data_IF_887057433683
#
_entry.id   IF_887057433683
#
_cell.length_a   1.000
_cell.length_b   1.000
_cell.length_c   1.000
_cell.angle_alpha   90.00
_cell.angle_beta   90.00
_cell.angle_gamma   90.00
#
_symmetry.space_group_name_H-M   'P 1'
#
loop_
_entity.id
_entity.type
_entity.pdbx_description
1 polymer ?
#
# COMPACT_ATOMS: atom_id res chain seq x y z
N UNK A 1 -9.73 96.96 28.70
CA UNK A 1 -9.84 96.01 27.62
C UNK A 1 -9.16 95.65 27.34
N UNK A 2 -9.20 93.78 28.26
CA UNK A 2 -8.16 93.02 27.62
C UNK A 2 -8.60 91.87 26.14
N UNK A 3 -7.80 91.74 25.25
CA UNK A 3 -8.18 90.88 24.91
C UNK A 3 -8.03 89.40 24.55
N UNK A 4 -9.22 89.11 24.73
CA UNK A 4 -9.30 87.16 24.38
C UNK A 4 -8.40 86.81 23.57
N UNK A 5 -7.62 85.59 23.88
CA UNK A 5 -6.68 84.95 23.04
C UNK A 5 -7.76 83.13 22.64
N UNK A 6 -7.42 83.20 21.20
CA UNK A 6 -8.35 82.22 21.18
C UNK A 6 -6.96 80.43 20.93
N UNK A 7 -7.61 79.79 21.55
CA UNK A 7 -7.25 78.26 21.82
C UNK A 7 -7.43 77.26 20.74
N UNK A 8 -6.53 77.26 19.61
CA UNK A 8 -6.18 76.59 18.69
C UNK A 8 -5.82 75.28 19.32
N UNK A 9 -7.38 74.70 18.92
CA UNK A 9 -7.45 72.87 19.08
C UNK A 9 -7.24 72.11 17.82
N UNK A 10 -5.67 72.13 17.60
CA UNK A 10 -4.76 70.84 16.46
C UNK A 10 -5.27 69.52 16.98
N UNK A 11 -6.11 68.89 16.45
CA UNK A 11 -6.06 67.50 16.22
C UNK A 11 -5.99 67.23 14.52
N UNK A 12 -4.55 67.46 14.58
CA UNK A 12 -4.06 66.60 13.52
C UNK A 12 -4.36 64.96 13.09
N UNK A 13 -4.76 64.73 12.25
CA UNK A 13 -5.00 63.54 11.72
C UNK A 13 -3.61 62.60 11.85
N UNK A 14 -3.27 61.39 12.73
CA UNK A 14 -2.15 60.54 12.71
C UNK A 14 -2.07 60.22 11.68
N UNK A 15 -1.30 60.48 10.31
CA UNK A 15 -1.59 59.83 9.25
C UNK A 15 0.04 59.20 9.58
N UNK A 16 0.22 57.81 9.79
CA UNK A 16 1.41 57.04 10.21
C UNK A 16 2.05 56.83 9.07
N UNK A 17 2.94 58.00 8.43
CA UNK A 17 3.51 57.55 7.25
C UNK A 17 4.71 56.33 7.41
N UNK A 18 4.31 55.05 7.15
CA UNK A 18 5.67 53.86 7.50
C UNK A 18 6.60 54.22 6.33
N UNK A 19 7.61 54.78 6.73
CA UNK A 19 8.96 54.58 5.48
C UNK A 19 9.06 53.13 5.34
N UNK A 20 9.22 53.20 4.15
CA UNK A 20 10.12 51.89 3.50
C UNK A 20 10.23 50.91 3.73
N UNK A 21 11.25 51.04 4.84
CA UNK A 21 12.19 50.37 5.96
C UNK A 21 11.42 49.74 6.31
N UNK A 22 10.48 50.00 7.53
CA UNK A 22 9.56 49.39 8.23
C UNK A 22 8.54 48.66 7.33
N UNK A 23 7.96 48.98 6.13
CA UNK A 23 6.96 48.23 5.36
C UNK A 23 7.89 47.16 4.70
N UNK A 24 9.06 46.97 4.55
CA UNK A 24 9.77 45.82 4.39
C UNK A 24 9.93 44.85 5.38
N UNK A 25 10.85 45.12 6.83
CA UNK A 25 10.31 44.79 7.78
C UNK A 25 8.92 43.84 8.25
N UNK A 26 8.08 44.69 8.63
CA UNK A 26 6.97 44.43 8.44
C UNK A 26 6.56 43.33 7.64
N UNK A 27 6.70 43.08 5.98
CA UNK A 27 6.53 42.31 5.12
C UNK A 27 7.85 40.70 5.33
N UNK A 28 8.97 41.40 5.81
CA UNK A 28 9.57 40.51 6.10
C UNK A 28 9.45 39.32 7.31
N UNK A 29 9.05 40.17 8.19
CA UNK A 29 8.39 39.35 9.48
C UNK A 29 7.07 38.64 9.16
N UNK A 30 6.20 39.17 8.29
CA UNK A 30 5.04 38.35 8.50
C UNK A 30 5.67 37.06 7.26
N UNK A 31 6.07 37.14 6.54
CA UNK A 31 6.35 36.14 5.59
C UNK A 31 6.85 34.99 6.12
N UNK A 32 7.92 35.17 7.16
CA UNK A 32 8.96 34.44 8.25
C UNK A 32 7.73 33.76 8.94
N UNK A 33 6.89 34.11 9.77
CA UNK A 33 6.22 33.98 10.85
C UNK A 33 4.65 33.20 9.46
N UNK A 34 4.54 33.60 7.96
CA UNK A 34 3.40 32.53 7.19
C UNK A 34 4.41 31.14 7.17
N UNK A 35 5.64 31.40 6.57
CA UNK A 35 6.95 29.88 6.87
C UNK A 35 6.75 28.66 8.04
N UNK A 36 7.12 29.89 9.09
CA UNK A 36 7.06 29.35 10.11
C UNK A 36 5.83 28.03 10.50
N UNK A 37 4.82 28.47 10.60
CA UNK A 37 3.67 28.57 10.25
C UNK A 37 3.12 27.01 9.73
N UNK A 38 3.75 27.40 8.20
CA UNK A 38 3.43 26.34 7.36
C UNK A 38 4.38 24.78 7.67
N UNK A 39 5.96 25.33 8.02
CA UNK A 39 6.75 24.24 8.21
C UNK A 39 6.05 23.28 9.79
N UNK A 40 5.95 24.52 10.69
CA UNK A 40 5.44 23.62 12.18
C UNK A 40 3.66 22.54 11.28
N UNK A 41 3.03 23.31 10.49
CA UNK A 41 2.32 22.41 9.63
C UNK A 41 2.62 20.92 9.45
N UNK A 42 3.41 21.26 8.40
CA UNK A 42 4.40 20.07 8.18
C UNK A 42 4.55 18.86 8.72
N UNK A 43 5.43 19.30 9.74
CA UNK A 43 6.35 19.29 10.77
C UNK A 43 5.53 17.92 11.69
N UNK A 44 3.93 18.54 12.14
CA UNK A 44 3.25 17.87 12.73
C UNK A 44 1.81 16.53 11.90
N UNK A 45 2.08 16.90 10.63
CA UNK A 45 1.60 16.15 9.58
C UNK A 45 2.62 14.60 9.35
N UNK A 46 4.09 14.70 9.20
CA UNK A 46 5.05 13.74 9.47
C UNK A 46 4.95 12.94 10.58
N UNK A 47 4.57 13.71 11.89
CA UNK A 47 4.85 12.73 12.68
C UNK A 47 3.26 12.16 13.22
N UNK A 48 2.53 12.80 12.66
CA UNK A 48 1.10 11.60 12.87
C UNK A 48 1.42 10.44 11.30
N UNK A 49 2.07 10.74 10.39
CA UNK A 49 2.02 9.92 9.21
C UNK A 49 3.21 8.98 10.14
N UNK A 50 3.80 9.18 10.43
CA UNK A 50 5.42 8.28 11.22
C UNK A 50 4.22 7.16 12.66
N UNK A 51 3.68 8.13 13.08
CA UNK A 51 2.72 7.55 14.15
C UNK A 51 2.27 6.10 13.83
N UNK A 52 1.16 6.83 12.43
CA UNK A 52 0.13 5.96 11.99
C UNK A 52 0.71 4.38 11.85
N UNK A 53 2.25 5.01 10.50
CA UNK A 53 2.37 3.49 10.38
C UNK A 53 3.05 2.94 11.22
N UNK A 54 4.56 3.14 12.21
CA UNK A 54 4.84 2.26 13.80
C UNK A 54 3.72 1.74 13.99
N UNK A 55 2.30 2.36 14.50
CA UNK A 55 1.03 1.88 15.10
C UNK A 55 0.77 0.47 13.98
N UNK A 56 0.59 0.62 13.07
CA UNK A 56 0.29 -0.02 11.83
C UNK A 56 1.03 -1.78 11.35
N UNK A 57 2.66 -1.20 11.68
CA UNK A 57 3.24 -2.32 11.41
C UNK A 57 3.51 -2.97 12.91
N UNK A 58 3.33 -2.47 14.00
CA UNK A 58 3.50 -2.98 15.36
C UNK A 58 2.16 -4.05 15.41
N UNK A 59 1.31 -3.65 15.15
CA UNK A 59 0.05 -4.42 15.13
C UNK A 59 0.00 -5.67 14.02
N UNK A 60 0.61 -5.41 12.68
CA UNK A 60 0.81 -6.50 11.37
C UNK A 60 1.51 -7.24 12.52
N UNK A 61 2.15 -7.16 13.29
CA UNK A 61 3.79 -7.72 13.61
C UNK A 61 2.80 -8.42 14.98
N UNK A 62 2.16 -8.00 15.88
CA UNK A 62 1.54 -8.52 16.45
C UNK A 62 0.48 -9.75 16.55
N UNK A 63 0.54 -9.80 15.00
CA UNK A 63 -0.54 -10.73 15.09
C UNK A 63 -0.38 -12.20 15.75
N UNK A 64 -1.07 -13.10 16.19
CA UNK A 64 -1.85 -13.80 16.23
C UNK A 64 -3.47 -13.18 16.53
N UNK A 65 -4.40 -14.18 16.01
CA UNK A 65 -5.83 -14.24 16.71
C UNK A 65 -5.67 -15.32 17.76
N UNK A 66 -5.29 -14.15 19.43
CA UNK A 66 -5.47 -14.81 20.42
C UNK A 66 -6.89 -16.03 20.25
N UNK A 67 -6.81 -17.44 19.81
CA UNK A 67 -7.79 -18.48 19.77
C UNK A 67 -8.54 -18.72 21.47
N UNK A 68 -7.69 -18.29 22.71
CA UNK A 68 -8.26 -17.87 23.86
C UNK A 68 -9.54 -16.78 23.90
N UNK A 69 -9.19 -15.56 23.15
CA UNK A 69 -10.26 -14.33 23.08
C UNK A 69 -11.50 -14.70 22.51
N UNK A 70 -11.30 -15.86 21.59
CA UNK A 70 -12.74 -16.39 21.19
C UNK A 70 -13.33 -17.05 22.22
N UNK A 71 -12.83 -17.57 23.51
CA UNK A 71 -13.76 -17.92 24.44
C UNK A 71 -14.14 -16.86 25.48
N UNK A 72 -12.72 -15.50 25.47
CA UNK A 72 -13.28 -14.59 26.55
C UNK A 72 -14.30 -13.60 26.66
N UNK A 73 -14.96 -13.76 25.80
CA UNK A 73 -15.98 -12.54 25.19
C UNK A 73 -15.86 -11.71 25.01
N UNK A 74 -14.40 -11.22 24.81
CA UNK A 74 -13.84 -9.88 23.88
C UNK A 74 -14.21 -10.08 22.31
N UNK A 75 -14.36 -8.42 22.41
CA UNK A 75 -14.43 -8.58 20.38
C UNK A 75 -13.11 -8.85 19.83
N UNK A 76 -13.33 -9.80 18.70
CA UNK A 76 -12.03 -10.07 17.98
C UNK A 76 -11.29 -9.19 17.59
N UNK A 77 -9.61 -8.96 18.16
CA UNK A 77 -9.17 -7.81 17.14
C UNK A 77 -9.14 -7.13 15.56
N UNK A 78 -9.59 -6.07 15.78
CA UNK A 78 -9.76 -5.26 14.59
C UNK A 78 -8.69 -6.20 13.53
N UNK A 79 -9.17 -5.89 12.18
CA UNK A 79 -8.48 -6.39 11.40
C UNK A 79 -7.27 -5.72 10.93
N UNK A 80 -5.93 -6.00 10.91
CA UNK A 80 -4.47 -4.89 10.82
C UNK A 80 -4.68 -4.38 9.46
N UNK A 81 -5.53 -3.11 10.08
CA UNK A 81 -5.37 -1.68 8.97
C UNK A 81 -4.42 -0.28 9.42
N UNK A 82 -3.64 0.10 8.42
CA UNK A 82 -3.25 0.89 8.67
C UNK A 82 -4.39 2.33 8.92
N UNK A 83 -4.56 2.83 10.38
CA UNK A 83 -5.53 4.20 9.70
C UNK A 83 -4.74 5.43 9.59
N UNK A 84 -4.92 5.89 8.43
CA UNK A 84 -3.90 7.07 7.88
C UNK A 84 -4.90 7.97 7.94
N UNK A 85 -3.94 9.09 8.33
CA UNK A 85 -4.55 10.50 8.43
C UNK A 85 -5.53 10.46 6.87
N UNK A 86 -6.72 11.47 7.09
CA UNK A 86 -7.61 11.36 5.49
C UNK A 86 -7.84 13.34 5.86
N UNK A 87 -7.62 14.07 4.49
CA UNK A 87 -8.35 15.31 4.12
C UNK A 87 -7.44 16.06 3.19
N UNK A 88 -7.56 17.01 2.30
CA UNK A 88 -6.53 17.46 1.63
C UNK A 88 -5.65 18.01 1.94
N UNK A 89 -4.78 18.04 3.22
CA UNK A 89 -3.72 18.31 4.03
C UNK A 89 -2.79 16.75 4.11
N UNK A 90 -3.31 15.86 4.45
CA UNK A 90 -3.05 14.29 4.36
C UNK A 90 -2.55 14.03 3.17
N UNK A 91 -3.41 14.41 1.72
CA UNK A 91 -3.40 13.56 0.48
C UNK A 91 -2.10 14.82 -0.03
N UNK A 92 -1.67 16.05 0.41
CA UNK A 92 -0.88 16.56 -0.13
C UNK A 92 0.53 15.91 0.12
N UNK A 93 0.18 15.59 1.92
CA UNK A 93 1.47 14.93 2.49
C UNK A 93 1.73 14.24 1.98
N UNK A 94 0.83 13.09 1.82
CA UNK A 94 0.86 11.63 1.14
C UNK A 94 1.98 11.94 0.03
N UNK A 95 1.49 12.54 -1.03
CA UNK A 95 2.07 12.87 -2.25
C UNK A 95 3.21 13.34 -2.13
N UNK A 96 3.94 14.35 -1.87
CA UNK A 96 4.64 15.17 -1.21
C UNK A 96 6.15 14.30 -0.47
N UNK A 97 5.47 13.29 0.25
CA UNK A 97 6.40 12.03 0.94
C UNK A 97 6.30 10.85 0.19
N UNK A 98 5.96 10.97 -1.04
CA UNK A 98 5.76 10.17 -1.97
C UNK A 98 5.47 8.83 -0.83
N UNK A 99 4.30 8.62 -0.38
CA UNK A 99 4.13 7.41 0.83
C UNK A 99 2.88 6.83 0.32
N UNK A 100 2.68 7.46 -1.37
CA UNK A 100 1.61 5.89 -2.00
C UNK A 100 1.84 5.30 -2.22
N UNK A 101 2.76 5.09 -2.74
CA UNK A 101 3.17 3.51 -3.20
C UNK A 101 4.18 3.07 -1.58
N UNK A 102 4.68 2.78 -1.01
CA UNK A 102 4.64 2.22 0.05
C UNK A 102 3.38 1.62 0.83
N UNK A 103 2.30 2.63 0.92
CA UNK A 103 0.69 2.34 1.95
C UNK A 103 0.35 1.44 0.43
N UNK A 104 0.48 1.69 -0.77
CA UNK A 104 -0.47 0.90 -1.72
C UNK A 104 0.26 -0.65 -1.74
N UNK A 105 1.65 -1.06 -1.33
CA UNK A 105 1.75 -2.13 -0.97
C UNK A 105 1.77 -2.85 0.48
N UNK A 106 1.91 -1.95 1.30
CA UNK A 106 1.59 -2.18 2.87
C UNK A 106 -0.29 -2.61 2.60
N UNK A 107 -1.46 -2.20 1.81
CA UNK A 107 -2.63 -2.75 2.16
C UNK A 107 -2.89 -3.73 1.25
N UNK A 108 -2.04 -4.14 0.08
CA UNK A 108 -1.70 -5.59 -0.44
C UNK A 108 -1.51 -6.61 0.30
N UNK A 109 -0.46 -6.58 1.42
CA UNK A 109 0.29 -7.52 2.17
C UNK A 109 -1.05 -7.54 2.98
N UNK A 110 -1.37 -6.52 3.29
CA UNK A 110 -2.37 -6.84 4.70
C UNK A 110 -3.85 -8.06 4.08
N UNK A 111 -4.54 -7.69 3.20
CA UNK A 111 -5.04 -7.96 2.12
C UNK A 111 -4.80 -9.67 1.81
N UNK A 112 -3.64 -9.71 0.90
CA UNK A 112 -2.85 -11.13 1.16
C UNK A 112 -2.96 -11.96 2.42
N UNK A 113 -2.44 -11.27 3.60
CA UNK A 113 -2.46 -12.07 5.37
C UNK A 113 -3.85 -12.41 5.16
N UNK A 114 -4.67 -11.49 5.27
CA UNK A 114 -6.35 -12.04 5.42
C UNK A 114 -6.93 -13.27 4.38
N UNK A 115 -6.72 -13.39 2.91
CA UNK A 115 -6.59 -14.76 2.44
C UNK A 115 -5.85 -16.37 2.75
N UNK A 116 -4.32 -15.78 3.03
CA UNK A 116 -3.52 -16.65 3.06
C UNK A 116 -2.89 -16.66 4.63
N UNK A 117 -3.79 -16.79 6.01
CA UNK A 117 -3.42 -17.08 6.92
C UNK A 117 -1.94 -17.58 7.08
N UNK A 118 -1.13 -17.85 8.21
CA UNK A 118 -0.25 -18.86 8.90
C UNK A 118 -0.90 -19.92 9.00
N UNK A 119 -0.33 -21.33 8.41
CA UNK A 119 -0.70 -22.79 8.76
C UNK A 119 -1.52 -23.10 9.79
N UNK A 120 -1.32 -22.57 10.96
CA UNK A 120 -1.91 -22.36 12.45
C UNK A 120 -3.03 -22.14 12.27
N UNK A 121 -3.26 -21.20 11.87
CA UNK A 121 -4.94 -20.41 11.67
C UNK A 121 -5.71 -21.01 10.02
N UNK A 122 -5.25 -21.48 9.63
CA UNK A 122 -6.20 -22.24 8.25
C UNK A 122 -7.88 -22.66 8.55
N UNK A 123 -7.52 -23.00 9.74
CA UNK A 123 -8.51 -24.49 10.13
C UNK A 123 -9.68 -23.07 10.29
N UNK A 124 -9.80 -21.91 10.44
CA UNK A 124 -10.77 -20.95 10.78
C UNK A 124 -11.49 -20.28 9.23
N UNK A 125 -10.32 -20.41 8.59
CA UNK A 125 -10.44 -19.70 7.09
C UNK A 125 -11.39 -20.14 5.97
N UNK A 126 -11.03 -21.66 6.03
CA UNK A 126 -11.83 -22.83 5.10
C UNK A 126 -13.19 -22.94 5.21
N UNK A 127 -13.68 -22.06 6.70
CA UNK A 127 -15.32 -21.58 6.32
C UNK A 127 -16.25 -20.00 6.22
N UNK A 128 -15.15 -19.73 5.26
CA UNK A 128 -15.75 -17.97 5.26
C UNK A 128 -15.73 -17.52 3.81
N UNK A 129 -17.33 -17.34 4.35
CA UNK A 129 -17.72 -17.32 2.54
C UNK A 129 -17.86 -16.07 1.97
N UNK A 130 -16.85 -14.89 2.41
CA UNK A 130 -15.78 -14.25 1.68
C UNK A 130 -14.97 -14.23 1.22
N UNK A 131 -14.18 -15.60 1.62
CA UNK A 131 -13.25 -15.62 1.05
C UNK A 131 -12.63 -15.67 -0.15
N UNK A 132 -13.28 -15.88 -1.18
CA UNK A 132 -13.50 -15.92 -2.84
C UNK A 132 -13.19 -14.37 -3.04
N UNK A 133 -14.42 -13.39 -2.88
CA UNK A 133 -14.09 -12.06 -2.75
C UNK A 133 -12.65 -11.42 -2.00
N UNK A 134 -12.16 -11.60 -0.82
CA UNK A 134 -10.69 -11.24 -0.60
C UNK A 134 -10.18 -11.40 -0.83
N UNK A 135 -9.86 -12.45 -1.77
CA UNK A 135 -9.00 -13.37 -2.54
C UNK A 135 -8.46 -12.13 -3.96
N UNK A 136 -10.07 -12.34 -4.27
CA UNK A 136 -9.75 -10.90 -5.60
C UNK A 136 -9.51 -9.82 -5.02
N UNK A 137 -9.89 -9.31 -4.20
CA UNK A 137 -9.33 -8.03 -3.92
C UNK A 137 -7.62 -8.21 -3.79
N UNK A 138 -7.46 -9.12 -2.98
CA UNK A 138 -5.84 -9.01 -2.59
C UNK A 138 -5.18 -9.41 -3.78
N UNK A 139 -5.52 -9.90 -4.78
CA UNK A 139 -5.17 -10.46 -6.26
C UNK A 139 -4.73 -8.75 -6.71
N UNK A 140 -6.17 -8.22 -6.86
CA UNK A 140 -6.21 -6.98 -7.61
C UNK A 140 -4.97 -5.46 -7.18
N UNK A 141 -5.31 -5.72 -5.94
CA UNK A 141 -3.99 -5.03 -5.13
C UNK A 141 -3.04 -5.39 -5.74
N UNK A 142 -2.28 -6.30 -5.63
CA UNK A 142 -0.94 -6.78 -5.58
C UNK A 142 -0.51 -6.65 -7.38
N UNK A 143 -1.62 -6.84 -7.99
CA UNK A 143 -1.59 -7.25 -9.36
C UNK A 143 -0.73 -5.57 -9.67
N UNK A 144 -2.00 -4.29 -8.92
CA UNK A 144 -1.45 -2.92 -9.12
C UNK A 144 -0.16 -2.65 -8.52
N UNK A 145 0.43 -3.14 -7.63
CA UNK A 145 2.03 -3.04 -6.98
C UNK A 145 2.26 -3.41 -7.70
N UNK A 146 2.23 -5.11 -8.82
CA UNK A 146 3.90 -5.38 -9.03
C UNK A 146 3.59 -4.68 -10.63
N UNK A 147 2.95 -4.08 -11.05
CA UNK A 147 3.21 -3.31 -12.17
C UNK A 147 3.35 -1.60 -11.72
N UNK A 148 2.74 -0.83 -11.27
CA UNK A 148 3.23 0.37 -11.06
C UNK A 148 4.04 0.96 -9.91
N UNK A 149 4.56 -0.32 -9.24
CA UNK A 149 5.61 0.86 -7.92
C UNK A 149 6.63 1.12 -8.68
N UNK A 150 7.63 1.86 -8.32
CA UNK A 150 8.75 2.44 -8.54
C UNK A 150 9.59 1.39 -8.18
N UNK A 151 9.86 0.79 -7.33
CA UNK A 151 11.27 0.23 -6.76
C UNK A 151 10.68 -1.57 -7.36
N UNK A 152 12.00 -2.04 -7.88
CA UNK A 152 11.87 -3.09 -8.70
C UNK A 152 11.23 -4.31 -7.68
N UNK A 153 12.17 -3.75 -6.09
CA UNK A 153 12.35 -4.75 -5.21
C UNK A 153 10.71 -5.22 -4.57
N UNK A 154 10.23 -4.00 -4.44
CA UNK A 154 8.11 -4.16 -4.24
C UNK A 154 7.86 -4.96 -5.27
N UNK A 155 7.98 -4.79 -6.23
CA UNK A 155 7.14 -5.63 -7.71
C UNK A 155 7.49 -6.90 -7.33
N UNK A 156 8.59 -7.37 -7.29
CA UNK A 156 9.17 -8.83 -6.69
C UNK A 156 8.73 -9.59 -6.13
N UNK A 157 8.82 -8.74 -4.55
CA UNK A 157 7.47 -9.32 -3.83
C UNK A 157 6.00 -9.37 -4.17
N UNK A 158 5.90 -8.39 -4.67
CA UNK A 158 4.06 -8.70 -4.86
C UNK A 158 4.05 -9.81 -6.13
N UNK A 159 4.64 -9.62 -6.78
CA UNK A 159 4.56 -10.49 -8.00
C UNK A 159 5.03 -12.25 -7.43
N UNK A 160 5.98 -12.19 -6.41
CA UNK A 160 6.10 -13.53 -5.19
C UNK A 160 4.24 -14.13 -4.76
N UNK A 161 3.72 -12.83 -3.91
CA UNK A 161 2.82 -12.92 -3.31
C UNK A 161 1.56 -13.74 -4.07
N UNK A 162 1.48 -12.84 -5.32
CA UNK A 162 0.76 -13.64 -6.46
C UNK A 162 0.91 -14.56 -7.15
N UNK A 163 2.81 -15.35 -7.18
CA UNK A 163 2.34 -16.80 -7.11
C UNK A 163 1.79 -17.71 -5.71
N UNK A 164 2.15 -17.35 -4.64
CA UNK A 164 1.62 -18.08 -3.82
C UNK A 164 -0.29 -17.98 -4.06
N UNK A 165 -0.78 -17.33 -3.77
CA UNK A 165 -2.49 -17.12 -4.45
C UNK A 165 -2.54 -17.88 -5.69
N UNK A 166 -1.52 -18.06 -6.71
CA UNK A 166 -2.51 -19.04 -7.69
C UNK A 166 -1.69 -20.26 -7.17
N UNK A 167 -0.64 -20.59 -6.35
CA UNK A 167 -0.75 -21.87 -5.68
C UNK A 167 -1.90 -22.46 -4.72
N UNK A 168 -2.30 -21.81 -4.15
CA UNK A 168 -2.94 -22.22 -2.88
C UNK A 168 -4.40 -22.00 -2.91
N UNK A 169 -4.68 -21.17 -4.47
CA UNK A 169 -6.14 -21.24 -5.04
C UNK A 169 -6.75 -22.79 -4.91
N UNK A 170 -8.39 -22.38 -5.23
CA UNK A 170 -8.77 -23.98 -5.43
C UNK A 170 -8.41 -24.79 -6.70
N UNK A 171 -8.05 -25.77 -6.05
CA UNK A 171 -7.72 -27.16 -7.09
C UNK A 171 -8.60 -27.29 -8.70
N UNK A 172 -8.05 -26.35 -9.97
CA UNK A 172 -8.92 -27.37 -10.79
C UNK A 172 -9.73 -28.58 -11.08
N UNK A 173 -10.87 -29.15 -11.45
CA UNK A 173 -10.88 -30.35 -11.61
C UNK A 173 -10.23 -30.84 -13.01
N UNK A 174 -10.05 -29.74 -13.87
CA UNK A 174 -9.67 -30.20 -15.45
C UNK A 174 -8.08 -30.35 -15.23
N UNK A 175 -7.46 -31.68 -15.39
CA UNK A 175 -6.37 -31.46 -15.51
C UNK A 175 -5.22 -30.02 -16.56
N UNK A 176 -6.10 -29.89 -17.61
CA UNK A 176 -5.41 -28.88 -18.36
C UNK A 176 -5.67 -27.33 -17.46
N UNK A 177 -6.76 -27.21 -16.63
CA UNK A 177 -6.99 -26.00 -15.80
C UNK A 177 -5.46 -26.53 -15.23
N UNK A 178 -5.67 -27.44 -14.65
CA UNK A 178 -4.29 -27.39 -13.54
C UNK A 178 -3.08 -27.15 -13.69
N UNK A 179 -2.69 -27.65 -14.53
CA UNK A 179 -1.77 -27.38 -15.97
C UNK A 179 -0.89 -25.71 -15.83
N UNK A 180 -2.11 -25.31 -16.19
CA UNK A 180 -2.06 -23.69 -16.36
C UNK A 180 -2.02 -22.85 -15.06
N UNK A 181 -2.50 -23.70 -14.56
CA UNK A 181 -2.26 -23.07 -12.72
C UNK A 181 -1.05 -23.31 -12.20
N UNK A 182 -0.45 -23.95 -12.65
CA UNK A 182 1.40 -24.67 -12.22
C UNK A 182 2.21 -23.87 -12.93
N UNK A 183 2.34 -23.96 -14.39
CA UNK A 183 2.91 -23.06 -15.31
C UNK A 183 2.44 -21.34 -15.14
N UNK A 184 1.54 -20.57 -14.72
CA UNK A 184 1.03 -19.23 -14.44
C UNK A 184 2.12 -19.36 -13.22
N UNK A 185 1.69 -20.39 -11.85
CA UNK A 185 2.78 -20.01 -10.42
C UNK A 185 4.24 -20.02 -10.69
N UNK A 186 4.43 -21.07 -11.67
CA UNK A 186 6.11 -21.26 -12.37
C UNK A 186 6.27 -19.84 -12.89
N UNK A 187 5.71 -18.63 -13.62
CA UNK A 187 5.89 -17.92 -14.48
C UNK A 187 5.89 -16.62 -13.63
N UNK A 188 5.14 -16.68 -12.73
CA UNK A 188 5.18 -15.17 -11.38
C UNK A 188 6.30 -15.62 -10.82
N UNK A 189 6.62 -16.94 -9.79
CA UNK A 189 8.41 -16.96 -8.92
C UNK A 189 9.18 -16.57 -10.23
N UNK A 190 9.79 -17.05 -11.41
CA UNK A 190 10.47 -16.31 -12.23
C UNK A 190 10.74 -15.35 -12.65
N UNK A 191 9.04 -14.63 -12.51
CA UNK A 191 9.33 -12.61 -13.05
C UNK A 191 9.51 -12.41 -11.44
N UNK A 192 9.13 -12.65 -10.58
CA UNK A 192 9.55 -12.50 -9.09
C UNK A 192 11.25 -12.14 -9.26
N UNK A 193 11.44 -12.94 -9.44
CA UNK A 193 13.63 -13.62 -9.12
C UNK A 193 13.92 -12.35 -10.42
N UNK A 194 13.71 -12.35 -11.82
CA UNK A 194 13.65 -11.44 -12.51
C UNK A 194 13.91 -9.91 -11.98
N UNK A 195 12.95 -9.34 -11.91
CA UNK A 195 12.91 -7.85 -10.99
C UNK A 195 13.87 -7.62 -10.10
N UNK A 196 13.80 -9.16 -8.96
CA UNK A 196 15.27 -8.69 -8.09
C UNK A 196 15.70 -10.52 -7.56
N UNK A 197 16.78 -10.41 -8.31
CA UNK A 197 17.53 -11.26 -8.40
C UNK A 197 17.95 -11.65 -6.63
N UNK A 198 17.99 -10.72 -5.68
CA UNK A 198 18.21 -11.29 -4.85
C UNK A 198 17.10 -11.99 -4.16
N UNK A 199 15.39 -11.81 -4.03
CA UNK A 199 14.83 -12.15 -3.32
C UNK A 199 14.36 -13.74 -3.30
N UNK A 200 15.40 -13.71 -2.10
CA UNK A 200 15.14 -15.77 -1.87
C UNK A 200 14.08 -16.59 -1.81
N UNK A 201 12.82 -15.94 -1.37
CA UNK A 201 11.58 -16.23 -1.08
C UNK A 201 11.12 -16.75 -2.87
N UNK A 202 11.63 -16.05 -3.39
CA UNK A 202 10.83 -16.38 -5.16
C UNK A 202 11.43 -17.44 -4.90
N UNK A 203 13.05 -17.53 -5.02
CA UNK A 203 13.41 -18.78 -5.41
C UNK A 203 13.24 -20.27 -4.85
N UNK A 204 12.98 -19.90 -3.32
CA UNK A 204 12.58 -21.02 -1.93
C UNK A 204 11.04 -21.34 -3.29
N UNK A 205 10.34 -20.74 -3.04
CA UNK A 205 9.08 -20.81 -3.90
C UNK A 205 9.05 -21.34 -5.09
N UNK A 206 10.04 -20.93 -5.70
CA UNK A 206 10.10 -21.55 -6.98
C UNK A 206 10.37 -23.22 -6.83
N UNK A 207 11.68 -23.39 -6.59
CA UNK A 207 11.84 -24.50 -5.82
C UNK A 207 11.05 -25.40 -5.81
N UNK A 208 10.43 -25.10 -4.56
CA UNK A 208 9.22 -25.90 -4.00
C UNK A 208 7.74 -26.43 -4.94
N UNK A 209 7.36 -25.53 -5.96
CA UNK A 209 6.89 -25.84 -6.54
C UNK A 209 7.56 -26.94 -8.06
N UNK A 210 8.92 -26.57 -8.00
CA UNK A 210 8.98 -27.69 -9.25
C UNK A 210 9.74 -28.88 -8.51
N UNK A 211 9.87 -29.17 -6.96
CA UNK A 211 9.76 -30.09 -6.26
C UNK A 211 8.31 -31.00 -5.89
N UNK A 212 7.40 -30.24 -6.54
CA UNK A 212 5.89 -31.03 -6.26
C UNK A 212 5.63 -32.09 -7.15
N UNK A 213 5.28 -33.36 -6.73
CA UNK A 213 5.56 -34.28 -7.73
C UNK A 213 4.18 -34.17 -8.86
N UNK A 214 3.31 -32.98 -8.76
CA UNK A 214 2.33 -32.81 -9.54
C UNK A 214 2.73 -32.00 -10.67
N UNK A 215 3.82 -31.27 -10.13
CA UNK A 215 4.68 -30.32 -11.36
C UNK A 215 5.62 -31.37 -11.85
N UNK A 216 5.94 -32.03 -11.90
CA UNK A 216 6.75 -33.70 -12.56
C UNK A 216 6.54 -34.09 -13.42
N UNK A 217 4.90 -34.64 -13.38
CA UNK A 217 3.48 -35.17 -14.51
C UNK A 217 3.46 -34.19 -15.51
N UNK A 218 3.65 -32.48 -15.14
CA UNK A 218 3.29 -31.79 -16.33
C UNK A 218 4.45 -30.88 -17.28
N UNK A 219 5.89 -31.18 -16.08
CA UNK A 219 6.85 -30.54 -16.91
C UNK A 219 8.06 -31.28 -17.01
N UNK A 220 7.65 -32.67 -16.23
CA UNK A 220 8.27 -34.02 -16.64
C UNK A 220 8.28 -33.84 -18.55
N UNK A 221 9.80 -34.60 -19.32
CA UNK A 221 9.19 -34.94 -20.88
C UNK A 221 8.36 -35.86 -20.81
N UNK A 222 6.70 -35.85 -21.03
CA UNK A 222 6.04 -36.86 -22.16
C UNK A 222 7.09 -36.52 -23.66
N UNK A 223 7.12 -38.15 -23.94
CA UNK A 223 8.17 -38.00 -25.10
C UNK A 223 6.86 -37.57 -26.57
N UNK A 224 5.64 -37.59 -26.00
CA UNK A 224 4.30 -37.38 -27.21
C UNK A 224 3.77 -36.12 -27.06
N UNK A 225 4.29 -35.14 -26.89
CA UNK A 225 3.68 -33.93 -26.71
C UNK A 225 4.07 -32.66 -28.10
N UNK A 226 2.85 -33.31 -29.00
CA UNK A 226 2.49 -32.27 -30.01
C UNK A 226 3.21 -30.81 -29.50
N UNK A 227 4.45 -30.28 -30.63
CA UNK A 227 4.93 -28.50 -30.40
C UNK A 227 3.60 -27.76 -30.84
N UNK A 228 2.60 -27.31 -30.05
CA UNK A 228 2.22 -26.38 -30.71
C UNK A 228 2.10 -24.62 -30.30
N UNK A 229 2.60 -24.27 -31.46
CA UNK A 229 3.09 -22.46 -31.17
C UNK A 229 2.60 -21.72 -30.35
N UNK A 230 3.53 -20.71 -30.30
CA UNK A 230 3.35 -20.27 -29.44
C UNK A 230 2.30 -18.54 -30.07
N UNK A 231 1.35 -18.16 -29.19
CA UNK A 231 0.96 -16.59 -29.78
C UNK A 231 0.66 -16.02 -28.35
N UNK A 232 1.26 -15.29 -28.71
CA UNK A 232 1.71 -13.31 -28.32
C UNK A 232 0.06 -13.43 -27.83
N UNK A 233 0.10 -12.57 -26.53
CA UNK A 233 -1.10 -11.75 -26.02
C UNK A 233 -1.05 -11.01 -25.19
N UNK A 234 -0.44 -10.05 -25.14
CA UNK A 234 -0.55 -8.69 -24.98
C UNK A 234 -1.92 -8.22 -25.48
N UNK A 235 -3.02 -8.19 -24.25
CA UNK A 235 -4.08 -7.22 -24.51
C UNK A 235 -4.75 -7.34 -23.14
N UNK A 236 -5.21 -6.08 -22.20
CA UNK A 236 -5.74 -5.23 -21.16
C UNK A 236 -7.52 -5.78 -21.92
N UNK A 237 -7.89 -6.29 -20.86
CA UNK A 237 -9.40 -6.37 -21.64
C UNK A 237 -9.88 -4.90 -20.28
N UNK A 238 -10.93 -4.17 -20.48
CA UNK A 238 -11.40 -3.23 -19.60
C UNK A 238 -12.37 -3.89 -19.11
N UNK A 239 -12.92 -3.18 -17.98
CA UNK A 239 -14.61 -4.05 -17.78
C UNK A 239 -15.55 -3.45 -18.15
N UNK A 240 -16.75 -4.36 -18.59
CA UNK A 240 -17.86 -3.95 -18.45
C UNK A 240 -18.77 -4.03 -17.42
N UNK A 241 -19.68 -2.78 -16.98
CA UNK A 241 -20.62 -2.73 -16.60
C UNK A 241 -21.38 -3.17 -17.69
N UNK A 242 -22.96 -3.99 -17.41
CA UNK A 242 -24.47 -3.39 -16.27
C UNK A 242 -24.34 -4.83 -16.19
#
# INVERSE_FOLDING_TARGET
MRGARPVRSAEGPLSARLTRRAAIELGAGAVSLALAVLLLFVMANVHRWDAAITRGDARFVAAPPDLSQLNSGLPPPPPTRWKVPTGFAADITERLLGLRDDMAFRRALALFRAVNPNPNEQVLFGQDPELPAKRIRAQQALTAVSKDDPDPRIRSRATNMLGVLARTGPTPVDPAEQRNQILTTIGLFTSAIKLDPNNADAKLNLELVLQDPQTEIFVGSSPNGVPDAGKKGGAGSGGQGY
#
